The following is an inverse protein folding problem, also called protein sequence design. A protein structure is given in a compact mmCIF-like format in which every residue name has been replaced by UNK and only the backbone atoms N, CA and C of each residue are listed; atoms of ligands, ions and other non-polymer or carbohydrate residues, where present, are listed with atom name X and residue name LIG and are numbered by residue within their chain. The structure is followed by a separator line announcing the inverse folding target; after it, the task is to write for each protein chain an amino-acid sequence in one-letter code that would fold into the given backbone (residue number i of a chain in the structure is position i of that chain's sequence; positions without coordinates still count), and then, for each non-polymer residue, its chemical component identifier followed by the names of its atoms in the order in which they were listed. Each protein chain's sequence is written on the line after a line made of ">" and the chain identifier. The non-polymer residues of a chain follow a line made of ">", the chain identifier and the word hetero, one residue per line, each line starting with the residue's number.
data_IF_062737615501
#
_entry.id   IF_062737615501
#
_cell.length_a   1.000
_cell.length_b   1.000
_cell.length_c   1.000
_cell.angle_alpha   90.00
_cell.angle_beta   90.00
_cell.angle_gamma   90.00
#
_symmetry.space_group_name_H-M   'P 1'
#
loop_
_entity.id
_entity.type
_entity.pdbx_description
1 polymer ?
#
# COMPACT_ATOMS: atom_id res chain seq x y z
N UNK A 1 -3.25 1.51 -18.34
CA UNK A 1 -3.32 2.57 -18.43
C UNK A 1 -2.31 3.16 -17.17
N UNK A 2 -1.45 3.11 -17.11
CA UNK A 2 -0.63 3.31 -15.62
C UNK A 2 -0.23 5.06 -15.73
N UNK A 3 -1.38 5.80 -14.66
CA UNK A 3 -1.02 7.45 -14.55
C UNK A 3 0.32 7.31 -13.92
N UNK A 4 1.36 8.16 -14.75
CA UNK A 4 2.98 8.09 -14.17
C UNK A 4 3.12 8.11 -12.91
N UNK A 5 2.30 9.17 -12.35
CA UNK A 5 2.59 9.77 -11.23
C UNK A 5 1.34 9.52 -9.84
N UNK A 6 0.75 8.09 -10.18
CA UNK A 6 0.39 7.45 -9.06
C UNK A 6 0.98 6.02 -8.28
N UNK A 7 0.73 5.92 -6.97
CA UNK A 7 1.19 4.81 -6.68
C UNK A 7 0.11 3.69 -6.42
N UNK A 8 -0.02 2.84 -7.13
CA UNK A 8 -1.22 1.80 -7.43
C UNK A 8 -0.85 0.65 -6.06
N UNK A 9 -1.66 0.63 -4.77
CA UNK A 9 -1.60 0.11 -3.91
C UNK A 9 -2.48 -1.39 -4.17
N UNK A 10 -1.90 -2.69 -4.37
CA UNK A 10 -2.78 -3.55 -3.58
C UNK A 10 -2.75 -4.03 -2.28
N UNK A 11 -3.97 -5.06 -2.17
CA UNK A 11 -4.37 -5.03 -0.92
C UNK A 11 -4.04 -6.65 -0.17
N UNK A 12 -3.13 -7.05 1.14
CA UNK A 12 -2.72 -8.27 1.31
C UNK A 12 -4.00 -8.28 2.91
N UNK A 13 -3.82 -9.84 3.32
CA UNK A 13 -3.63 -9.94 4.50
C UNK A 13 -2.86 -10.07 5.12
N UNK A 14 -3.07 -10.48 6.81
CA UNK A 14 -2.17 -10.69 7.69
C UNK A 14 -1.20 -11.48 7.83
N UNK A 15 -1.40 -12.75 6.34
CA UNK A 15 -0.75 -14.20 6.07
C UNK A 15 -0.25 -13.40 5.03
N UNK A 16 0.68 -12.40 4.66
CA UNK A 16 0.84 -11.93 3.08
C UNK A 16 0.05 -12.30 2.27
N UNK A 17 -1.16 -12.95 2.00
CA UNK A 17 -2.19 -13.69 1.50
C UNK A 17 -2.52 -12.01 0.28
N UNK A 18 -2.09 -12.11 -0.87
CA UNK A 18 -3.20 -10.73 -1.64
C UNK A 18 -4.60 -10.96 -1.40
N UNK A 19 -5.61 -9.96 -1.30
CA UNK A 19 -6.73 -10.12 -0.60
C UNK A 19 -7.34 -10.69 -2.11
N UNK A 20 -8.76 -11.77 -2.03
CA UNK A 20 -9.45 -12.20 -2.63
C UNK A 20 -9.97 -10.72 -4.06
N UNK A 21 -10.35 -10.02 -3.43
CA UNK A 21 -11.04 -8.67 -3.83
C UNK A 21 -9.72 -7.82 -5.14
N UNK A 22 -8.38 -7.75 -4.17
CA UNK A 22 -8.14 -7.32 -4.83
C UNK A 22 -7.07 -7.04 -6.41
N UNK A 23 -7.02 -6.16 -6.91
CA UNK A 23 -6.64 -6.18 -8.20
C UNK A 23 -5.29 -6.62 -8.20
N UNK A 24 -4.55 -6.50 -9.61
CA UNK A 24 -2.81 -6.89 -9.85
C UNK A 24 -2.53 -6.70 -11.10
N UNK A 25 -1.58 -7.13 -11.50
CA UNK A 25 -1.06 -7.02 -12.73
C UNK A 25 0.09 -5.29 -13.01
N UNK A 26 0.56 -5.59 -13.98
CA UNK A 26 1.66 -4.64 -14.11
C UNK A 26 1.52 -3.39 -13.98
N UNK A 27 0.44 -2.74 -13.52
CA UNK A 27 -0.65 -1.47 -12.74
C UNK A 27 -0.24 -1.52 -11.30
N UNK A 28 0.22 -2.42 -11.20
CA UNK A 28 -0.07 -2.45 -9.37
C UNK A 28 1.86 -1.71 -9.38
N UNK A 29 1.97 -1.06 -8.27
CA UNK A 29 3.26 -0.59 -7.64
C UNK A 29 3.84 -1.49 -6.68
N UNK A 30 3.08 -1.83 -5.45
CA UNK A 30 3.19 -2.65 -4.59
C UNK A 30 1.82 -3.07 -3.39
N UNK A 31 2.08 -3.99 -3.16
CA UNK A 31 1.12 -4.02 -2.06
C UNK A 31 0.76 -3.78 -0.19
N UNK A 32 0.18 -3.56 0.13
CA UNK A 32 0.01 -3.07 1.62
C UNK A 32 -1.00 -3.63 2.20
N UNK A 33 -1.09 -3.81 3.49
CA UNK A 33 -2.03 -4.68 4.90
C UNK A 33 -3.46 -3.41 4.18
N UNK A 34 -4.47 -4.91 3.54
CA UNK A 34 -6.17 -4.15 3.63
C UNK A 34 -7.31 -5.08 3.78
N UNK A 35 -7.15 -6.24 4.55
CA UNK A 35 -7.88 -6.94 4.91
C UNK A 35 -7.93 -6.83 6.24
N UNK A 36 -9.19 -6.72 6.90
CA UNK A 36 -9.52 -6.87 8.34
C UNK A 36 -8.88 -5.92 8.99
N UNK A 37 -8.74 -4.39 8.49
CA UNK A 37 -8.07 -3.66 9.17
C UNK A 37 -8.90 -2.20 10.19
N UNK A 38 -8.95 -2.14 11.41
CA UNK A 38 -9.29 -1.18 12.35
C UNK A 38 -8.82 0.13 11.77
N UNK A 39 -9.84 0.74 12.12
CA UNK A 39 -9.51 2.43 12.09
C UNK A 39 -10.93 3.15 12.98
N UNK A 40 -10.88 4.42 12.54
CA UNK A 40 -11.64 5.47 13.34
C UNK A 40 -12.89 5.24 12.20
N UNK A 41 -14.02 5.18 12.96
CA UNK A 41 -15.49 5.55 12.11
C UNK A 41 -16.41 6.49 12.61
N UNK A 42 -17.30 6.57 12.24
CA UNK A 42 -18.24 7.57 12.27
C UNK A 42 -18.79 7.02 13.52
N UNK A 43 -19.59 7.50 14.06
CA UNK A 43 -20.80 7.53 15.32
C UNK A 43 -19.73 7.82 16.90
N UNK A 44 -19.16 8.82 16.82
CA UNK A 44 -18.04 9.13 18.29
C UNK A 44 -16.50 9.04 18.35
N UNK A 45 -15.93 9.80 19.35
CA UNK A 45 -14.75 10.11 19.64
C UNK A 45 -13.87 8.70 19.45
N UNK A 46 -14.51 7.04 19.80
CA UNK A 46 -14.09 6.16 20.16
C UNK A 46 -14.82 5.28 19.17
N UNK A 47 -15.17 5.38 18.10
CA UNK A 47 -15.63 4.47 17.55
C UNK A 47 -14.95 3.95 16.33
N UNK A 48 -14.71 2.88 16.46
CA UNK A 48 -14.12 1.94 15.59
C UNK A 48 -14.44 1.28 14.85
N UNK A 49 -14.12 1.05 13.19
CA UNK A 49 -14.60 -0.24 12.73
C UNK A 49 -13.80 -1.01 11.79
N UNK A 50 -13.96 -2.08 11.94
CA UNK A 50 -12.97 -3.21 10.70
C UNK A 50 -13.30 -3.45 9.31
N UNK A 51 -12.48 -2.63 8.42
CA UNK A 51 -13.06 -3.20 7.04
C UNK A 51 -11.68 -3.35 6.31
N UNK A 52 -12.16 -4.00 4.72
CA UNK A 52 -11.11 -4.62 4.31
C UNK A 52 -11.19 -3.92 2.44
N UNK A 53 -10.36 -3.47 2.19
CA UNK A 53 -10.10 -3.06 1.03
C UNK A 53 -9.18 -2.83 0.44
N UNK A 54 -8.69 -2.37 -0.91
CA UNK A 54 -7.47 -1.44 -1.25
C UNK A 54 -7.59 -0.29 -1.10
N UNK A 55 -8.65 0.69 -0.62
CA UNK A 55 -8.65 2.25 -0.05
C UNK A 55 -8.21 1.58 1.38
N UNK A 56 -8.31 0.86 1.92
CA UNK A 56 -7.38 0.73 3.23
C UNK A 56 -5.67 0.01 3.35
N UNK A 57 -5.09 0.08 2.29
CA UNK A 57 -4.10 -0.21 1.60
C UNK A 57 -3.54 0.94 1.46
N UNK A 58 -4.21 1.78 0.52
CA UNK A 58 -3.83 3.14 0.33
C UNK A 58 -2.79 4.06 0.96
N UNK A 59 -3.92 4.37 2.50
CA UNK A 59 -3.23 4.78 3.39
C UNK A 59 -2.23 4.91 4.12
N UNK A 60 -1.80 3.11 4.00
CA UNK A 60 -0.24 3.10 4.72
C UNK A 60 0.31 3.42 3.77
N UNK A 61 0.56 3.44 2.22
CA UNK A 61 1.42 4.20 1.62
C UNK A 61 1.41 5.23 1.87
N UNK A 62 0.27 6.10 1.50
CA UNK A 62 0.03 7.42 1.98
C UNK A 62 0.71 8.07 3.24
N UNK A 63 0.95 7.33 3.98
CA UNK A 63 1.42 7.37 4.88
C UNK A 63 3.40 7.53 5.43
N UNK A 64 3.56 6.43 4.75
CA UNK A 64 4.74 5.93 3.95
C UNK A 64 5.80 7.56 3.16
N UNK A 65 4.92 7.54 2.16
CA UNK A 65 5.39 8.75 1.67
C UNK A 65 5.18 10.06 2.16
N UNK A 66 4.55 10.26 3.00
CA UNK A 66 4.77 11.47 4.13
C UNK A 66 6.40 11.19 5.04
N UNK A 67 6.52 10.34 5.33
CA UNK A 67 7.46 10.21 6.34
C UNK A 67 9.05 9.91 5.08
N UNK A 68 8.84 9.65 4.26
CA UNK A 68 9.79 9.41 3.24
C UNK A 68 10.34 11.04 3.03
N UNK A 69 9.15 11.70 2.70
CA UNK A 69 9.09 13.49 2.33
C UNK A 69 9.25 14.35 3.23
N UNK A 70 9.08 13.64 4.70
CA UNK A 70 9.50 14.01 6.28
C UNK A 70 11.03 13.99 6.34
N UNK A 71 11.68 12.80 6.15
CA UNK A 71 12.92 12.36 5.97
C UNK A 71 14.38 13.48 5.10
N UNK A 72 12.83 13.58 3.91
CA UNK A 72 13.79 14.74 2.70
C UNK A 72 12.77 15.38 2.09
N UNK A 73 12.71 16.82 2.58
CA UNK A 73 11.24 17.41 2.08
C UNK A 73 11.71 18.06 0.19
N UNK A 74 13.40 17.77 -0.03
CA UNK A 74 13.41 17.82 -1.10
C UNK A 74 12.83 16.76 -2.32
N UNK A 75 12.75 15.70 -1.69
CA UNK A 75 11.86 14.47 -3.14
C UNK A 75 10.73 15.02 -3.62
N UNK A 76 11.11 15.15 -4.83
CA UNK A 76 9.69 15.22 -5.48
C UNK A 76 9.01 13.84 -5.80
N UNK A 77 7.60 13.86 -5.99
CA UNK A 77 6.63 13.01 -6.38
C UNK A 77 6.88 11.73 -7.14
N UNK A 78 8.01 11.62 -8.43
CA UNK A 78 8.42 10.50 -8.63
C UNK A 78 9.25 9.89 -7.39
N UNK A 79 10.27 10.95 -7.06
CA UNK A 79 11.49 10.14 -6.04
C UNK A 79 10.68 9.79 -4.89
N UNK A 80 9.76 10.31 -4.19
CA UNK A 80 8.94 9.58 -3.19
C UNK A 80 8.55 8.39 -3.57
N UNK A 81 8.26 8.07 -5.15
CA UNK A 81 7.58 6.93 -5.28
C UNK A 81 8.40 5.94 -5.28
N UNK A 82 9.79 5.77 -5.92
CA UNK A 82 10.46 5.43 -6.71
C UNK A 82 11.79 4.98 -4.67
N UNK A 83 11.12 5.96 -4.04
CA UNK A 83 12.04 5.53 -2.68
C UNK A 83 11.50 4.53 -1.64
N UNK A 84 10.15 4.75 -1.67
CA UNK A 84 8.88 3.40 -1.66
C UNK A 84 9.25 1.84 -2.21
N UNK A 85 9.03 2.29 -3.40
CA UNK A 85 9.52 0.90 -3.99
C UNK A 85 10.75 0.03 -3.77
N UNK A 86 11.43 0.96 -3.58
CA UNK A 86 13.22 0.71 -3.28
C UNK A 86 13.36 0.41 -1.78
N UNK A 87 12.49 0.58 -1.29
CA UNK A 87 12.44 0.63 -0.09
C UNK A 87 11.35 -0.76 0.63
N UNK A 88 10.44 -1.06 0.04
CA UNK A 88 9.52 -2.28 0.21
C UNK A 88 9.72 -3.36 -0.06
N UNK A 89 9.83 -4.39 1.28
CA UNK A 89 10.01 -5.97 1.12
C UNK A 89 10.11 -6.85 -0.10
N UNK A 90 11.14 -7.31 -0.89
CA UNK A 90 10.31 -8.20 -1.84
C UNK A 90 10.40 -9.47 -1.70
N UNK A 91 8.98 -10.22 -2.27
CA UNK A 91 9.00 -11.78 -3.10
C UNK A 91 8.43 -12.24 -1.08
N UNK A 92 7.80 -11.73 -0.61
CA UNK A 92 6.57 -12.06 0.41
C UNK A 92 5.39 -11.86 0.06
N UNK A 93 4.46 -11.70 -0.86
CA UNK A 93 3.41 -11.80 -1.19
C UNK A 93 2.97 -12.77 -1.77
N UNK A 94 2.04 -13.43 -1.20
CA UNK A 94 1.40 -14.90 -1.47
C UNK A 94 0.58 -14.74 -2.71
N UNK A 95 0.25 -15.27 -3.87
CA UNK A 95 0.11 -15.22 -5.08
C UNK A 95 -0.82 -13.51 -5.30
N UNK A 96 0.94 -13.11 -5.62
CA UNK A 96 0.32 -11.19 -6.16
C UNK A 96 -0.45 -11.40 -7.48
N UNK A 97 -1.02 -12.68 -8.11
CA UNK A 97 -1.43 -12.33 -9.12
C UNK A 97 -0.53 -12.44 -10.58
N UNK A 98 -0.74 -13.17 -12.30
CA UNK A 98 0.04 -12.40 -13.04
C UNK A 98 0.41 -11.07 -12.86
N UNK A 99 2.11 -11.04 -13.86
CA UNK A 99 2.56 -9.89 -13.31
C UNK A 99 2.95 -8.74 -12.98
N UNK A 100 2.27 -8.69 -11.53
CA UNK A 100 2.29 -8.28 -10.66
C UNK A 100 3.58 -8.07 -10.04
N UNK A 101 4.18 -6.73 -9.57
CA UNK A 101 5.61 -6.82 -8.55
C UNK A 101 4.88 -7.66 -7.09
N UNK A 102 5.91 -8.31 -6.66
CA UNK A 102 5.90 -9.00 -5.74
C UNK A 102 6.70 -7.92 -4.60
N UNK A 103 6.19 -6.26 -4.22
CA UNK A 103 6.65 -5.85 -3.27
C UNK A 103 5.52 -5.76 -1.80
N UNK A 104 5.91 -5.98 -1.00
CA UNK A 104 5.24 -5.09 -0.01
C UNK A 104 6.02 -4.23 0.89
N UNK A 105 4.65 -3.31 1.23
CA UNK A 105 5.19 -1.94 1.85
C UNK A 105 6.02 -1.77 3.07
N UNK A 106 7.12 -1.45 3.30
CA UNK A 106 8.15 -1.23 4.21
C UNK A 106 8.90 0.24 4.62
N UNK A 107 8.57 0.99 5.86
CA UNK A 107 9.17 1.74 6.22
C UNK A 107 10.13 1.32 7.26
N UNK A 108 11.63 2.26 6.65
CA UNK A 108 12.48 1.68 7.48
C UNK A 108 12.66 2.54 8.44
#
# INVERSE_FOLDING_TARGET
>A
MTTTNAITVGATDIEDQRASFSNYGKCVDLFAPGVDFPSLWMGGDFAVNTISGTSMSCPHVSGAAVIARSNDPTLEAAEVKAKILKDATPDVVKNPGPESPNLMLYIP
#
